data_IF_828042551660
#
_entry.id   IF_828042551660
#
_cell.length_a   1.000
_cell.length_b   1.000
_cell.length_c   1.000
_cell.angle_alpha   90.00
_cell.angle_beta   90.00
_cell.angle_gamma   90.00
#
_symmetry.space_group_name_H-M   'P 1'
#
loop_
_entity.id
_entity.type
_entity.pdbx_description
1 polymer ?
#
# COMPACT_ATOMS: atom_id res chain seq x y z
N UNK A 1 15.64 -2.92 -24.59
CA UNK A 1 15.44 -3.11 -23.12
C UNK A 1 16.01 -4.51 -22.52
N UNK A 2 17.03 -4.43 -21.70
CA UNK A 2 17.46 -6.05 -21.48
C UNK A 2 16.64 -6.36 -20.30
N UNK A 3 16.79 -7.32 -19.48
CA UNK A 3 15.82 -8.17 -18.41
C UNK A 3 15.90 -7.46 -17.16
N UNK A 4 17.04 -6.59 -17.28
CA UNK A 4 17.27 -5.74 -15.73
C UNK A 4 16.35 -4.20 -15.98
N UNK A 5 16.63 -3.85 -16.99
CA UNK A 5 16.20 -2.62 -17.57
C UNK A 5 14.65 -2.72 -17.03
N UNK A 6 14.03 -3.85 -17.54
CA UNK A 6 12.62 -4.18 -18.06
C UNK A 6 12.17 -4.40 -16.49
N UNK A 7 12.81 -5.22 -15.60
CA UNK A 7 12.80 -5.23 -14.17
C UNK A 7 12.53 -4.09 -13.09
N UNK A 8 13.44 -3.26 -13.26
CA UNK A 8 13.72 -2.17 -13.00
C UNK A 8 12.29 -1.11 -13.04
N UNK A 9 11.86 -0.84 -14.13
CA UNK A 9 10.98 -0.07 -14.71
C UNK A 9 9.66 -0.79 -14.49
N UNK A 10 9.40 -2.48 -14.10
CA UNK A 10 8.55 -2.85 -13.99
C UNK A 10 7.89 -2.55 -11.96
N UNK A 11 8.87 -2.65 -11.66
CA UNK A 11 9.24 -2.62 -9.93
C UNK A 11 8.62 -1.11 -9.80
N UNK A 12 9.11 -0.26 -10.37
CA UNK A 12 9.07 1.05 -10.13
C UNK A 12 7.68 1.82 -10.48
N UNK A 13 7.46 1.39 -11.64
CA UNK A 13 5.80 1.32 -12.03
C UNK A 13 5.09 0.62 -11.03
N UNK A 14 5.02 -0.53 -10.75
CA UNK A 14 4.26 -1.03 -9.27
C UNK A 14 4.35 -0.34 -8.27
N UNK A 15 5.88 0.04 -7.71
CA UNK A 15 5.98 1.02 -6.57
C UNK A 15 5.17 2.19 -6.82
N UNK A 16 5.12 2.79 -7.94
CA UNK A 16 4.38 4.17 -7.95
C UNK A 16 2.82 3.91 -7.90
N UNK A 17 2.20 3.35 -8.65
CA UNK A 17 0.69 2.69 -8.49
C UNK A 17 0.56 1.95 -6.94
N UNK A 18 1.25 1.81 -6.09
CA UNK A 18 0.77 1.13 -4.79
C UNK A 18 0.97 2.41 -3.61
N UNK A 19 2.05 3.66 -4.03
CA UNK A 19 2.11 4.51 -3.39
C UNK A 19 0.89 5.34 -3.20
N UNK A 20 0.64 5.68 -4.37
CA UNK A 20 -0.41 6.30 -5.53
C UNK A 20 -1.65 6.19 -4.86
N UNK A 21 -1.99 4.29 -4.78
CA UNK A 21 -3.22 3.97 -3.78
C UNK A 21 -3.31 4.32 -2.56
N UNK A 22 -1.78 4.22 -1.89
CA UNK A 22 -2.08 4.22 -0.48
C UNK A 22 -2.06 5.48 -0.09
N UNK A 23 -1.53 6.72 -0.50
CA UNK A 23 -1.83 8.10 -0.89
C UNK A 23 -3.08 8.30 -0.83
N UNK A 24 -3.79 7.81 -1.63
CA UNK A 24 -5.59 8.16 -2.20
C UNK A 24 -6.17 8.01 -1.24
N UNK A 25 -5.91 6.47 -0.69
CA UNK A 25 -6.94 5.78 1.06
C UNK A 25 -6.18 6.90 2.09
N UNK A 26 -5.61 7.30 1.96
CA UNK A 26 -4.67 7.95 3.67
C UNK A 26 -5.14 9.87 3.33
N UNK A 27 -5.30 9.97 2.20
CA UNK A 27 -5.26 11.46 2.28
C UNK A 27 -7.26 11.96 1.95
N UNK A 28 -7.84 10.90 1.06
CA UNK A 28 -8.84 11.04 0.43
C UNK A 28 -9.91 9.95 1.31
N UNK A 29 -10.14 8.68 0.93
CA UNK A 29 -10.71 7.68 1.36
C UNK A 29 -11.26 7.66 3.29
N UNK A 30 -10.11 7.87 3.76
CA UNK A 30 -10.51 7.17 5.31
C UNK A 30 -10.62 8.98 5.83
N UNK A 31 -10.75 9.74 5.40
CA UNK A 31 -11.38 10.92 6.09
C UNK A 31 -12.64 11.19 5.77
N UNK A 32 -12.82 11.15 4.99
CA UNK A 32 -14.22 10.48 4.22
C UNK A 32 -14.97 9.36 5.27
N UNK A 33 -14.37 8.66 5.44
CA UNK A 33 -15.00 7.13 6.07
C UNK A 33 -15.13 7.81 7.96
N UNK A 34 -14.31 7.99 8.31
CA UNK A 34 -14.42 8.36 9.80
C UNK A 34 -15.68 9.25 10.04
N UNK A 35 -15.75 10.16 9.27
CA UNK A 35 -16.69 10.76 8.97
C UNK A 35 -18.10 10.61 9.14
N UNK A 36 -18.41 8.84 8.61
CA UNK A 36 -19.60 8.32 8.76
C UNK A 36 -20.57 7.87 9.85
N UNK A 37 -21.62 8.11 10.14
CA UNK A 37 -22.18 8.03 11.44
C UNK A 37 -22.68 6.50 11.59
N UNK A 38 -23.02 6.27 12.95
CA UNK A 38 -23.81 4.50 13.38
C UNK A 38 -24.91 4.52 11.79
N UNK A 39 -25.52 5.20 11.76
CA UNK A 39 -26.92 5.33 11.08
C UNK A 39 -26.74 4.48 9.10
N UNK A 40 -25.43 5.18 8.65
CA UNK A 40 -25.12 4.40 7.62
C UNK A 40 -24.24 3.99 7.62
N UNK A 41 -23.23 3.62 8.69
CA UNK A 41 -21.95 2.89 9.05
C UNK A 41 -22.01 1.45 7.91
N UNK A 42 -23.13 0.67 7.95
CA UNK A 42 -22.99 -1.02 7.35
C UNK A 42 -22.49 -0.46 5.74
N UNK A 43 -24.08 -0.16 5.35
CA UNK A 43 -24.26 0.36 4.17
C UNK A 43 -22.91 1.13 3.75
N UNK A 44 -22.13 2.05 4.01
CA UNK A 44 -21.00 2.77 3.71
C UNK A 44 -19.96 1.76 3.92
N UNK A 45 -19.14 1.54 4.71
CA UNK A 45 -18.51 0.29 4.86
C UNK A 45 -18.18 -1.01 4.30
N UNK A 46 -19.40 -1.53 3.90
CA UNK A 46 -19.55 -2.16 2.86
C UNK A 46 -19.02 -2.25 1.59
N UNK A 47 -19.65 -0.70 1.05
CA UNK A 47 -19.48 -0.46 -0.12
C UNK A 47 -18.03 -0.51 -0.12
N UNK A 48 -17.30 0.25 0.47
CA UNK A 48 -16.01 0.44 0.82
C UNK A 48 -14.89 -0.55 0.44
N UNK A 49 -15.66 -1.86 1.62
CA UNK A 49 -14.38 -2.77 1.45
C UNK A 49 -14.47 -3.38 -0.05
N UNK A 50 -16.10 -3.59 -0.14
CA UNK A 50 -16.31 -4.48 -1.62
C UNK A 50 -15.28 -3.84 -3.02
N UNK A 51 -15.57 -2.39 -2.70
CA UNK A 51 -14.56 -1.65 -3.90
C UNK A 51 -13.04 -1.35 -3.67
N UNK A 52 -12.77 -1.50 -2.57
CA UNK A 52 -11.66 -1.33 -2.49
C UNK A 52 -10.33 -2.91 -2.47
N UNK A 53 -11.48 -3.97 -2.65
CA UNK A 53 -10.25 -5.08 -2.18
C UNK A 53 -10.05 -5.53 -3.76
N UNK A 54 -10.62 -5.01 -4.78
CA UNK A 54 -9.91 -5.12 -6.32
C UNK A 54 -8.74 -4.28 -6.84
N UNK A 55 -8.80 -3.12 -5.85
CA UNK A 55 -8.05 -2.10 -5.93
C UNK A 55 -6.40 -2.57 -5.35
N UNK A 56 -6.83 -2.91 -3.82
CA UNK A 56 -5.52 -3.64 -3.37
C UNK A 56 -5.06 -5.12 -3.93
N UNK A 57 -5.81 -5.67 -4.55
CA UNK A 57 -6.04 -6.79 -4.80
C UNK A 57 -4.52 -6.71 -6.08
N UNK A 58 -4.98 -5.67 -6.92
CA UNK A 58 -4.18 -5.24 -8.36
C UNK A 58 -2.72 -4.90 -7.75
N UNK A 59 -2.61 -3.83 -6.70
CA UNK A 59 -1.57 -3.05 -6.80
C UNK A 59 -0.79 -3.68 -6.02
N UNK A 60 -1.23 -4.38 -5.13
CA UNK A 60 -0.37 -5.21 -4.27
C UNK A 60 0.12 -6.90 -4.98
N UNK A 61 -0.52 -7.12 -5.85
CA UNK A 61 -0.31 -8.30 -6.56
C UNK A 61 0.86 -8.13 -7.52
N UNK A 62 0.42 -6.58 -8.10
CA UNK A 62 1.56 -5.75 -9.49
C UNK A 62 3.00 -6.00 -8.66
N UNK A 63 2.80 -5.36 -7.38
CA UNK A 63 4.01 -4.69 -6.21
C UNK A 63 4.24 -6.38 -6.03
N UNK A 64 3.93 -7.58 -5.53
CA UNK A 64 4.95 -8.84 -5.46
C UNK A 64 5.36 -9.30 -6.67
N UNK A 65 4.36 -10.02 -7.48
CA UNK A 65 5.45 -10.08 -9.42
C UNK A 65 6.52 -9.36 -9.59
N UNK A 66 6.40 -8.15 -9.43
CA UNK A 66 7.20 -7.08 -10.11
C UNK A 66 9.26 -7.52 -9.03
N UNK A 67 8.51 -7.14 -7.47
CA UNK A 67 9.53 -7.77 -6.42
C UNK A 67 10.64 -8.88 -6.51
N UNK A 68 9.83 -10.35 -7.25
CA UNK A 68 10.99 -10.69 -7.56
C UNK A 68 12.08 -10.77 -8.83
N UNK A 69 11.93 -10.57 -9.75
CA UNK A 69 12.63 -10.48 -10.99
C UNK A 69 13.27 -9.11 -10.40
N UNK A 70 13.02 -7.76 -9.73
CA UNK A 70 14.02 -6.72 -9.33
C UNK A 70 15.03 -7.32 -8.26
N UNK A 71 14.45 -7.83 -7.64
CA UNK A 71 15.30 -8.61 -6.31
C UNK A 71 16.77 -9.71 -6.82
N UNK A 72 16.44 -10.46 -7.87
CA UNK A 72 16.99 -10.84 -8.80
C UNK A 72 17.92 -10.12 -9.15
N UNK A 73 18.08 -9.12 -9.93
CA UNK A 73 19.05 -7.98 -10.84
C UNK A 73 19.22 -7.09 -10.05
N UNK A 74 18.92 -6.54 -8.77
CA UNK A 74 19.04 -5.32 -8.62
C UNK A 74 19.40 -5.55 -6.93
N UNK A 75 20.78 -4.98 -6.67
CA UNK A 75 21.75 -5.95 -4.64
C UNK A 75 21.59 -4.51 -4.06
N UNK A 76 22.10 -3.32 -4.75
CA UNK A 76 22.43 -2.38 -3.99
C UNK A 76 21.36 -1.69 -2.93
N UNK A 77 21.71 -0.92 -1.98
CA UNK A 77 21.41 -1.04 -0.55
C UNK A 77 19.63 0.01 -0.77
N UNK A 78 20.03 0.49 -1.98
CA UNK A 78 18.35 1.32 -2.43
C UNK A 78 17.48 0.44 -2.87
N UNK A 79 18.28 -0.81 -3.83
CA UNK A 79 17.21 -1.70 -3.54
C UNK A 79 16.39 -2.48 -2.74
N UNK A 80 17.48 -2.98 -2.12
CA UNK A 80 16.60 -3.69 -0.53
C UNK A 80 15.74 -2.46 -0.09
N UNK A 81 16.22 -1.23 -0.09
CA UNK A 81 15.56 -0.41 0.73
C UNK A 81 14.02 -0.16 0.05
N UNK A 82 13.87 -0.11 -1.14
CA UNK A 82 12.87 -0.17 -1.78
C UNK A 82 11.91 -1.58 -1.82
N UNK A 83 12.45 -2.28 -1.86
CA UNK A 83 11.79 -3.51 -1.26
C UNK A 83 11.40 -3.92 -0.16
N UNK A 84 11.79 -3.32 0.75
CA UNK A 84 11.88 -3.19 2.65
C UNK A 84 10.61 -2.50 2.83
N UNK A 85 10.67 -1.02 1.85
CA UNK A 85 9.39 -0.29 2.10
C UNK A 85 8.12 -0.72 1.83
N UNK A 86 7.74 -1.72 0.12
CA UNK A 86 7.00 -2.01 -0.39
C UNK A 86 5.77 -3.59 0.49
N UNK A 87 7.20 -4.43 0.98
CA UNK A 87 6.85 -5.10 1.48
C UNK A 87 6.40 -4.98 3.25
N UNK A 88 7.04 -3.87 3.88
CA UNK A 88 6.42 -3.33 5.36
C UNK A 88 5.33 -2.85 5.36
N UNK A 89 4.64 -1.71 4.24
CA UNK A 89 3.53 -1.99 3.85
C UNK A 89 2.75 -2.64 3.75
N UNK A 90 2.68 -3.89 2.74
CA UNK A 90 2.23 -5.13 3.14
C UNK A 90 1.94 -5.88 4.25
N UNK A 91 3.12 -5.66 5.08
CA UNK A 91 2.74 -6.64 6.46
C UNK A 91 2.03 -5.95 7.15
N UNK A 92 2.09 -4.42 7.63
CA UNK A 92 1.45 -3.62 7.85
C UNK A 92 -0.16 -3.98 7.62
N UNK A 93 -0.36 -3.97 6.33
CA UNK A 93 -1.67 -4.20 5.60
C UNK A 93 -2.22 -5.68 6.38
N UNK A 94 -1.47 -6.62 6.23
CA UNK A 94 -1.72 -7.97 6.61
C UNK A 94 -2.34 -8.29 7.84
N UNK A 95 -1.23 -7.73 8.65
CA UNK A 95 -1.62 -7.97 9.99
C UNK A 95 -2.01 -7.10 10.85
N UNK A 96 -2.58 -5.74 10.67
CA UNK A 96 -3.24 -4.61 11.51
C UNK A 96 -4.03 -4.19 11.15
N UNK A 97 -4.10 -2.79 9.38
CA UNK A 97 -4.77 -2.89 8.86
C UNK A 97 -6.57 -4.05 8.41
N UNK A 98 -6.32 -5.04 7.48
CA UNK A 98 -7.17 -5.74 7.18
C UNK A 98 -8.15 -6.64 8.73
N UNK A 99 -7.04 -6.94 10.10
CA UNK A 99 -7.69 -7.12 10.63
C UNK A 99 -8.70 -6.27 11.45
N UNK A 100 -8.40 -4.66 11.41
CA UNK A 100 -8.56 -3.83 12.51
C UNK A 100 -10.32 -3.56 11.02
N UNK A 101 -10.24 -3.53 9.95
CA UNK A 101 -11.54 -3.62 9.02
C UNK A 101 -12.36 -4.28 9.20
N UNK A 102 -12.11 -5.85 9.58
CA UNK A 102 -12.75 -7.43 10.01
C UNK A 102 -13.19 -7.05 11.05
N UNK A 103 -13.27 -6.10 12.09
CA UNK A 103 -13.78 -5.77 13.42
C UNK A 103 -14.94 -4.82 13.34
N UNK A 104 -14.65 -3.86 12.30
CA UNK A 104 -15.13 -3.48 12.39
C UNK A 104 -16.62 -2.62 12.00
N UNK A 105 -17.44 -3.40 12.85
CA UNK A 105 -19.11 -3.27 12.63
C UNK A 105 -20.02 -2.22 12.99
N UNK A 106 -19.14 -1.41 13.43
CA UNK A 106 -19.70 0.25 14.10
C UNK A 106 -18.83 1.25 13.95
N UNK A 107 -18.54 2.62 14.04
CA UNK A 107 -17.82 3.53 13.96
C UNK A 107 -17.26 3.47 14.85
N UNK A 108 -16.73 2.27 15.55
CA UNK A 108 -16.08 2.45 17.16
C UNK A 108 -14.54 3.47 16.78
N UNK A 109 -14.87 4.52 17.99
CA UNK A 109 -13.62 5.29 17.60
C UNK A 109 -11.86 5.29 17.72
N UNK A 110 -11.65 3.92 18.56
CA UNK A 110 -10.63 3.37 18.61
C UNK A 110 -9.78 2.52 18.01
N UNK A 111 -11.01 1.92 17.06
CA UNK A 111 -10.73 1.11 15.98
C UNK A 111 -10.41 1.95 14.70
N UNK A 112 -10.90 3.08 14.61
CA UNK A 112 -11.06 3.88 13.74
C UNK A 112 -9.39 4.81 13.82
N UNK A 113 -9.11 4.96 15.04
CA UNK A 113 -7.89 5.73 14.94
C UNK A 113 -6.68 4.78 15.13
N UNK A 114 -6.95 3.40 15.65
CA UNK A 114 -6.19 2.11 14.94
C UNK A 114 -5.40 2.32 13.71
N UNK A 115 -6.48 1.95 12.96
CA UNK A 115 -6.88 1.68 11.36
C UNK A 115 -5.95 2.99 10.59
N UNK A 116 -6.47 4.20 11.03
CA UNK A 116 -5.80 5.67 10.56
C UNK A 116 -4.51 5.87 10.92
N UNK A 117 -4.00 5.56 12.40
CA UNK A 117 -2.62 5.51 12.27
C UNK A 117 -1.88 4.42 11.47
N UNK A 118 -2.50 3.00 10.98
CA UNK A 118 -2.10 1.78 10.12
C UNK A 118 -1.54 2.58 9.13
N UNK A 119 -2.62 3.08 8.28
CA UNK A 119 -2.84 3.86 6.93
C UNK A 119 -1.59 4.59 6.79
N UNK A 120 -1.46 5.43 7.71
CA UNK A 120 -0.46 6.53 7.42
C UNK A 120 0.99 5.59 7.61
N UNK A 121 1.45 4.94 8.18
CA UNK A 121 2.40 4.36 8.05
C UNK A 121 2.78 3.34 7.01
N UNK A 122 1.70 2.51 6.45
CA UNK A 122 1.33 2.10 5.22
C UNK A 122 1.88 2.93 4.02
N UNK A 123 1.25 4.47 4.14
CA UNK A 123 1.65 5.22 3.16
C UNK A 123 3.05 5.97 3.16
N UNK A 124 3.70 6.17 4.21
CA UNK A 124 5.02 6.54 4.79
C UNK A 124 5.75 5.62 4.14
N UNK A 125 5.52 4.00 4.20
CA UNK A 125 6.29 2.82 3.90
C UNK A 125 6.32 2.52 2.71
N UNK A 126 5.36 2.86 1.40
CA UNK A 126 5.38 2.91 0.16
C UNK A 126 5.94 3.79 -0.55
N UNK A 127 5.71 5.38 0.12
CA UNK A 127 6.16 6.27 -0.22
C UNK A 127 8.15 6.10 -0.21
N UNK A 128 8.62 5.60 0.87
CA UNK A 128 9.97 5.38 1.17
C UNK A 128 10.14 4.19 -0.09
N UNK A 129 9.62 3.10 0.04
CA UNK A 129 9.83 1.89 -1.28
C UNK A 129 9.97 2.92 -2.63
N UNK A 130 8.79 3.54 -3.02
CA UNK A 130 9.21 4.19 -4.30
C UNK A 130 10.36 5.14 -4.39
N UNK A 131 10.41 5.65 -3.05
CA UNK A 131 11.96 7.32 -3.97
C UNK A 131 12.89 6.37 -3.78
N UNK A 132 12.99 4.99 -2.62
CA UNK A 132 14.27 3.92 -3.15
C UNK A 132 13.99 3.65 -4.28
N UNK A 133 13.35 3.00 -5.09
CA UNK A 133 13.10 2.29 -5.61
C UNK A 133 13.65 3.16 -7.36
N UNK A 134 13.10 4.43 -7.40
CA UNK A 134 13.96 5.59 -8.43
C UNK A 134 15.30 5.77 -8.32
N UNK A 135 15.21 5.81 -6.78
CA UNK A 135 17.25 6.28 -6.84
C UNK A 135 17.88 4.82 -7.38
N UNK A 136 17.06 3.60 -7.47
CA UNK A 136 17.90 2.47 -7.56
C UNK A 136 18.28 2.42 -9.25
N UNK A 137 16.79 2.97 -9.75
CA UNK A 137 16.91 2.92 -11.52
C UNK A 137 17.43 3.89 -11.59
N UNK A 138 18.02 5.20 -11.12
CA UNK A 138 19.07 6.50 -11.44
C UNK A 138 20.52 6.53 -11.33
N UNK A 139 20.96 5.20 -10.35
CA UNK A 139 21.89 4.96 -9.99
C UNK A 139 22.17 3.75 -11.12
N UNK A 140 21.84 3.30 -11.42
CA UNK A 140 22.52 2.26 -11.94
C UNK A 140 22.50 2.70 -13.34
#
# INVERSE_FOLDING_TARGET
MDASELSATAFLAASAAHAAFQVTVTVLVYPVLVLVGPEEWERRHDRHSRAILPLVVLTYGALVLASVPFAIHHHGPAAWVALAGGWAAMVVTALVAAPTHGRLTSPEPPLLRRLVVADRWRAALACVGLVRAAASVLAG
#
